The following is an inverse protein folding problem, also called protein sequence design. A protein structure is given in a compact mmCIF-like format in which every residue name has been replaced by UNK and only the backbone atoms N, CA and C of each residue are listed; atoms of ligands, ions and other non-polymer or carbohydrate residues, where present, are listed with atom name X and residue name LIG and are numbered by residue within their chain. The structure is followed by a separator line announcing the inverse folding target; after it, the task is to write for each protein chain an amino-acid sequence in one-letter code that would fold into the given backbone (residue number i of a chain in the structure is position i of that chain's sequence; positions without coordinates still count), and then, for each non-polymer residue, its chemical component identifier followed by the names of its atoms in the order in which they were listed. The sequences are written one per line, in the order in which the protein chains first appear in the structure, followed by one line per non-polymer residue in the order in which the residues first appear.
data_IF_171674576341
#
_entry.id   IF_171674576341
#
_cell.length_a   1.000
_cell.length_b   1.000
_cell.length_c   1.000
_cell.angle_alpha   90.00
_cell.angle_beta   90.00
_cell.angle_gamma   90.00
#
_symmetry.space_group_name_H-M   'P 1'
#
loop_
_entity.id
_entity.type
_entity.pdbx_description
1 polymer ?
#
# COMPACT_ATOMS: atom_id res chain seq x y z
N UNK A 1 3.14 3.86 12.43
CA UNK A 1 2.81 3.78 11.16
C UNK A 1 4.45 2.62 10.45
N UNK A 2 3.94 1.75 9.73
CA UNK A 2 4.74 0.87 9.38
C UNK A 2 5.78 1.36 8.26
N UNK A 3 7.16 1.01 8.69
CA UNK A 3 8.30 1.22 6.92
C UNK A 3 8.59 -0.40 6.48
N UNK A 4 8.23 -1.42 6.97
CA UNK A 4 8.95 -2.50 6.33
C UNK A 4 7.43 -4.04 6.68
N UNK A 5 6.19 -3.55 6.43
CA UNK A 5 5.18 -4.73 6.76
C UNK A 5 5.77 -6.03 6.28
N UNK A 6 5.55 -7.12 6.51
CA UNK A 6 5.63 -8.26 6.03
C UNK A 6 4.54 -8.77 5.48
N UNK A 7 4.17 -9.50 4.51
CA UNK A 7 3.21 -10.82 4.06
C UNK A 7 2.59 -11.09 5.30
N UNK A 8 1.13 -11.74 5.58
CA UNK A 8 0.68 -12.18 6.51
C UNK A 8 0.61 -11.45 7.33
N UNK A 9 0.66 -10.01 7.50
CA UNK A 9 1.25 -8.37 9.06
C UNK A 9 -0.43 -8.43 8.80
N UNK A 10 -1.32 -8.07 9.92
CA UNK A 10 -2.78 -7.45 10.47
C UNK A 10 -2.08 -6.26 10.50
N UNK A 11 -3.14 -5.49 9.11
CA UNK A 11 -2.83 -3.94 9.24
C UNK A 11 -4.38 -3.02 9.46
N UNK A 12 -3.74 -1.38 9.87
CA UNK A 12 -4.97 -0.96 9.71
C UNK A 12 -4.64 0.33 8.66
N UNK A 13 -5.52 0.27 7.44
CA UNK A 13 -5.16 1.98 6.85
C UNK A 13 -5.46 3.10 7.20
N UNK A 14 -4.63 3.75 7.29
CA UNK A 14 -4.15 5.13 8.28
C UNK A 14 -4.02 6.23 6.89
N UNK A 15 -5.08 7.01 6.12
CA UNK A 15 -4.40 8.14 5.44
C UNK A 15 -4.34 9.31 6.31
N UNK A 16 -3.33 10.56 5.80
CA UNK A 16 -3.34 11.75 6.65
C UNK A 16 -4.78 12.82 6.46
N UNK A 17 -4.90 13.26 7.41
CA UNK A 17 -6.35 14.08 7.48
C UNK A 17 -6.73 15.05 6.52
N UNK A 18 -5.41 15.24 5.62
CA UNK A 18 -5.91 15.81 3.95
C UNK A 18 -6.40 15.10 3.18
N UNK A 19 -5.86 13.65 3.15
CA UNK A 19 -6.05 12.87 2.37
C UNK A 19 -7.44 11.77 2.37
N UNK A 20 -7.68 12.02 4.40
CA UNK A 20 -9.22 10.99 4.40
C UNK A 20 -10.06 11.18 3.36
N UNK A 21 -10.87 12.46 3.09
CA UNK A 21 -11.72 12.78 1.98
C UNK A 21 -11.86 12.03 0.86
N UNK A 22 -10.62 11.38 0.32
CA UNK A 22 -10.36 10.94 -1.13
C UNK A 22 -9.74 9.56 -0.84
N UNK A 23 -10.20 8.98 0.27
CA UNK A 23 -9.21 8.04 1.24
C UNK A 23 -10.49 6.70 1.34
N UNK A 24 -11.46 6.06 0.86
CA UNK A 24 -12.41 5.65 0.68
C UNK A 24 -12.17 4.08 1.68
N UNK A 25 -10.76 3.94 1.98
CA UNK A 25 -10.40 2.89 2.53
C UNK A 25 -9.61 2.99 3.83
N UNK A 26 -10.17 4.40 4.76
CA UNK A 26 -9.22 5.04 5.58
C UNK A 26 -9.75 3.99 6.93
N UNK A 27 -9.26 4.05 7.78
CA UNK A 27 -9.66 3.12 9.12
C UNK A 27 -9.99 1.59 8.51
N UNK A 28 -9.94 0.86 7.78
CA UNK A 28 -9.98 -0.23 7.41
C UNK A 28 -8.98 -1.41 7.78
N UNK A 29 -9.41 -2.19 8.01
CA UNK A 29 -8.56 -3.33 8.68
C UNK A 29 -8.19 -4.33 7.28
N UNK A 30 -6.88 -4.55 7.05
CA UNK A 30 -6.55 -5.92 6.34
C UNK A 30 -5.39 -6.68 6.93
N UNK A 31 -5.12 -7.52 5.68
CA UNK A 31 -3.61 -8.38 5.85
C UNK A 31 -2.39 -7.82 4.71
N UNK A 32 -1.37 -7.82 4.77
CA UNK A 32 -0.72 -7.23 4.23
C UNK A 32 -0.15 -8.73 3.24
N UNK A 33 -0.71 -8.79 1.70
CA UNK A 33 -0.03 -9.72 1.12
C UNK A 33 1.21 -9.90 0.14
N UNK A 34 1.22 -8.76 -0.33
CA UNK A 34 2.84 -8.92 -1.05
C UNK A 34 3.29 -7.15 -0.95
N UNK A 35 4.66 -7.07 -1.27
CA UNK A 35 5.49 -5.29 -1.60
C UNK A 35 5.06 -5.25 -2.94
N UNK A 36 4.42 -4.12 -2.94
CA UNK A 36 4.01 -3.55 -4.42
C UNK A 36 5.31 -3.48 -4.86
N UNK A 37 5.76 -3.73 -6.60
CA UNK A 37 6.81 -3.55 -6.71
C UNK A 37 7.98 -4.76 -7.16
N UNK A 38 8.02 -6.08 -6.55
CA UNK A 38 8.55 -7.30 -6.20
C UNK A 38 8.13 -8.25 -6.90
N UNK A 39 6.57 -8.51 -6.51
CA UNK A 39 5.46 -9.69 -6.63
C UNK A 39 4.40 -9.15 -6.94
N UNK A 40 3.83 -9.47 -8.46
CA UNK A 40 2.72 -8.83 -9.49
C UNK A 40 1.84 -9.70 -8.94
N UNK A 41 0.88 -10.00 -8.83
CA UNK A 41 -0.44 -11.26 -8.59
C UNK A 41 -1.20 -10.80 -9.98
N UNK A 42 -1.33 -11.65 -10.52
CA UNK A 42 -1.99 -11.31 -11.95
C UNK A 42 -3.50 -11.09 -11.54
N UNK A 43 -3.80 -9.93 -12.18
CA UNK A 43 -5.10 -9.82 -12.64
C UNK A 43 -5.34 -8.08 -11.61
N UNK A 44 -4.46 -7.64 -11.08
CA UNK A 44 -4.30 -6.03 -10.78
C UNK A 44 -4.09 -5.21 -11.75
N UNK A 45 -5.21 -3.75 -12.16
CA UNK A 45 -4.30 -2.82 -13.41
C UNK A 45 -2.95 -2.31 -12.69
N UNK A 46 -3.02 -2.41 -13.78
CA UNK A 46 -1.19 -1.35 -13.69
C UNK A 46 -2.02 0.14 -13.33
N UNK A 47 -1.33 0.64 -12.16
CA UNK A 47 -0.71 1.92 -12.17
C UNK A 47 0.32 2.44 -12.98
N UNK A 48 -0.01 3.81 -13.54
CA UNK A 48 0.37 3.81 -14.81
C UNK A 48 2.27 3.82 -14.44
N UNK A 49 2.95 3.27 -15.50
CA UNK A 49 4.31 2.78 -15.38
C UNK A 49 5.18 3.19 -14.56
N UNK A 50 6.13 2.11 -13.70
CA UNK A 50 7.49 2.45 -13.35
C UNK A 50 8.36 3.01 -14.73
N UNK A 51 8.66 4.51 -13.77
CA UNK A 51 9.41 5.06 -14.76
C UNK A 51 11.12 4.88 -14.18
N UNK A 52 12.20 4.11 -15.26
CA UNK A 52 13.44 4.33 -14.50
C UNK A 52 13.84 6.08 -13.42
N UNK A 53 14.37 5.97 -12.65
CA UNK A 53 14.43 6.67 -11.93
C UNK A 53 15.77 7.88 -12.60
N UNK A 54 15.87 9.59 -12.16
CA UNK A 54 16.82 10.47 -12.81
C UNK A 54 17.63 10.23 -11.08
N UNK A 55 18.97 10.92 -11.66
CA UNK A 55 19.69 11.08 -10.70
C UNK A 55 18.89 12.27 -9.52
N UNK A 56 18.66 12.39 -8.49
CA UNK A 56 18.12 12.94 -7.35
C UNK A 56 16.96 12.82 -7.45
N UNK A 57 16.50 11.64 -8.04
CA UNK A 57 14.85 11.09 -7.57
C UNK A 57 14.63 10.60 -6.36
N UNK A 58 13.52 11.10 -5.62
CA UNK A 58 13.45 10.91 -4.43
C UNK A 58 13.07 8.75 -4.64
N UNK A 59 13.20 7.89 -3.42
CA UNK A 59 12.90 6.74 -3.61
C UNK A 59 11.57 6.88 -3.60
N UNK A 60 10.70 5.63 -4.34
CA UNK A 60 9.58 5.29 -4.95
C UNK A 60 8.69 5.25 -3.25
N UNK A 61 7.62 5.38 -2.88
CA UNK A 61 7.33 4.92 -1.57
C UNK A 61 7.13 3.09 -1.36
N UNK A 62 7.48 2.76 -0.62
CA UNK A 62 7.39 1.60 -0.42
C UNK A 62 6.18 0.80 -0.38
N UNK A 63 5.24 0.71 -1.32
CA UNK A 63 3.85 0.29 -1.65
C UNK A 63 3.70 -1.13 -0.90
N UNK A 64 2.94 -1.43 -0.68
CA UNK A 64 2.18 -3.10 -0.07
C UNK A 64 1.16 -3.18 -0.68
N UNK A 65 1.08 -4.52 -1.30
CA UNK A 65 -0.54 -4.73 -1.82
C UNK A 65 -0.90 -5.15 -0.07
N UNK A 66 -2.52 -5.01 0.38
CA UNK A 66 -3.05 -5.19 1.27
C UNK A 66 -4.34 -5.92 0.69
N UNK A 67 -4.51 -6.33 1.25
CA UNK A 67 -6.25 -7.28 0.98
C UNK A 67 -7.05 -7.21 2.84
N UNK A 68 -8.17 -6.65 2.26
CA UNK A 68 -8.86 -5.53 3.07
C UNK A 68 -10.15 -6.74 3.63
N UNK A 69 -10.85 -6.79 4.98
CA UNK A 69 -11.55 -8.02 5.37
C UNK A 69 -12.50 -8.48 4.59
N UNK A 70 -12.76 -6.79 3.46
CA UNK A 70 -14.20 -7.36 2.51
C UNK A 70 -13.78 -8.27 1.39
N UNK A 71 -12.36 -8.35 1.25
CA UNK A 71 -11.86 -9.08 0.27
C UNK A 71 -11.22 -8.00 -0.68
N UNK A 72 -11.36 -7.09 -0.95
CA UNK A 72 -10.86 -5.84 -2.09
C UNK A 72 -9.40 -6.01 -1.26
N UNK A 73 -8.40 -5.69 -2.99
CA UNK A 73 -7.32 -5.97 -3.09
C UNK A 73 -6.61 -4.08 -3.36
N UNK A 74 -5.91 -3.78 -2.35
CA UNK A 74 -5.12 -2.18 -2.51
C UNK A 74 -4.37 -1.89 -2.09
N UNK A 75 -3.48 -1.04 -3.03
CA UNK A 75 -2.30 -0.93 -3.09
C UNK A 75 -2.11 0.51 -2.01
N UNK A 76 -0.91 0.17 -1.23
CA UNK A 76 -1.00 1.27 -0.35
C UNK A 76 0.64 1.88 0.43
N UNK A 77 0.71 2.28 0.58
CA UNK A 77 2.33 2.65 1.04
C UNK A 77 2.49 2.75 2.48
N UNK A 78 3.68 1.65 2.55
CA UNK A 78 3.77 1.89 3.98
C UNK A 78 3.19 2.34 5.20
N UNK A 79 3.72 3.51 4.83
CA UNK A 79 3.49 4.77 6.14
C UNK A 79 2.24 4.80 6.42
N UNK A 80 1.39 4.57 5.27
CA UNK A 80 -0.56 4.53 5.67
C UNK A 80 -0.97 3.37 6.73
N UNK A 81 0.30 2.27 6.64
CA UNK A 81 -0.24 1.22 7.37
C UNK A 81 0.34 1.38 8.59
N UNK A 82 -0.92 0.67 9.61
CA UNK A 82 -0.65 0.75 11.17
C UNK A 82 -0.59 -0.41 11.46
N UNK A 83 0.10 -1.29 12.60
CA UNK A 83 -0.41 -2.52 12.77
C UNK A 83 -1.64 -2.79 13.80
N UNK A 84 -2.63 -3.10 13.48
CA UNK A 84 -3.90 -3.61 14.11
C UNK A 84 -3.91 -4.00 15.33
#
# INVERSE_FOLDING_TARGET
MLSHPTPGTRVRLRYAARSRAAAPHHDRLGTVVARAGRERPAGVPAVPAYKPKRPGEKRPPNNHLVRLDDGALVVVPAGNLQKA
#
